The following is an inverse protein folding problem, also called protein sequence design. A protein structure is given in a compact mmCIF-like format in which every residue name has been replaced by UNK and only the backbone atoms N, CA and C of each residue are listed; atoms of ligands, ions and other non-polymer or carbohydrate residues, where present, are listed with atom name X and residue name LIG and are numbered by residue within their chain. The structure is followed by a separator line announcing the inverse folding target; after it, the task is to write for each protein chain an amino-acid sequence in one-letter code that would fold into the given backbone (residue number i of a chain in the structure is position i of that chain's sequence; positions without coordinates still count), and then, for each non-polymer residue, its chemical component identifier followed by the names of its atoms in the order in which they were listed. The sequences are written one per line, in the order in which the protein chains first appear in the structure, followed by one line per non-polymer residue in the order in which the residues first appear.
data_IF_895304192221
#
_entry.id   IF_895304192221
#
_cell.length_a   1.000
_cell.length_b   1.000
_cell.length_c   1.000
_cell.angle_alpha   90.00
_cell.angle_beta   90.00
_cell.angle_gamma   90.00
#
_symmetry.space_group_name_H-M   'P 1'
#
loop_
_entity.id
_entity.type
_entity.pdbx_description
1 polymer ?
#
# COMPACT_ATOMS: atom_id res chain seq x y z
N UNK A 1 27.52 -42.53 -36.45
CA UNK A 1 27.79 -42.52 -35.47
C UNK A 1 26.70 -41.67 -34.39
N UNK A 2 25.69 -42.79 -33.83
CA UNK A 2 24.44 -41.92 -33.21
C UNK A 2 24.92 -41.91 -31.57
N UNK A 3 25.49 -41.07 -30.85
CA UNK A 3 25.58 -41.18 -29.37
C UNK A 3 24.54 -41.37 -28.86
N UNK A 4 24.24 -42.13 -28.00
CA UNK A 4 23.52 -42.32 -27.27
C UNK A 4 23.81 -42.36 -25.89
N UNK A 5 22.90 -40.61 -25.79
CA UNK A 5 22.74 -40.22 -24.80
C UNK A 5 22.42 -41.02 -23.55
N UNK A 6 23.24 -41.69 -22.60
CA UNK A 6 22.19 -42.43 -21.68
C UNK A 6 21.11 -41.00 -20.56
N UNK A 7 20.38 -40.97 -21.38
CA UNK A 7 19.70 -40.52 -20.19
C UNK A 7 19.45 -40.98 -18.74
N UNK A 8 20.38 -40.10 -18.10
CA UNK A 8 21.13 -40.72 -16.76
C UNK A 8 18.97 -40.84 -16.15
N UNK A 9 19.31 -42.27 -15.71
CA UNK A 9 17.43 -42.47 -14.95
C UNK A 9 17.19 -41.68 -13.78
N UNK A 10 16.28 -40.41 -14.12
CA UNK A 10 16.01 -39.80 -13.03
C UNK A 10 15.43 -40.30 -11.49
N UNK A 11 16.65 -40.29 -10.29
CA UNK A 11 16.60 -40.81 -9.52
C UNK A 11 15.17 -40.75 -8.42
N UNK A 12 14.40 -39.50 -9.19
CA UNK A 12 13.39 -39.77 -8.20
C UNK A 12 11.73 -40.05 -9.63
N UNK A 13 12.22 -40.55 -10.38
CA UNK A 13 11.12 -40.96 -10.61
C UNK A 13 10.48 -42.65 -10.61
N UNK A 14 9.49 -42.40 -10.57
CA UNK A 14 8.46 -43.41 -9.90
C UNK A 14 8.53 -44.80 -10.66
N UNK A 15 9.80 -45.26 -11.24
CA UNK A 15 10.40 -46.36 -12.09
C UNK A 15 11.05 -46.86 -10.75
N UNK A 16 11.44 -46.56 -9.82
CA UNK A 16 12.06 -47.45 -8.58
C UNK A 16 10.84 -47.39 -7.36
N UNK A 17 9.76 -46.23 -7.27
CA UNK A 17 9.25 -47.01 -5.95
C UNK A 17 7.50 -48.10 -6.99
N UNK A 18 7.68 -47.59 -7.81
CA UNK A 18 6.52 -49.17 -8.64
C UNK A 18 7.40 -49.98 -9.04
N UNK A 19 8.51 -50.68 -8.42
CA UNK A 19 9.10 -51.90 -8.66
C UNK A 19 7.84 -53.00 -8.75
N UNK A 20 6.93 -52.85 -7.68
CA UNK A 20 6.12 -54.15 -7.94
C UNK A 20 4.77 -53.28 -9.11
N UNK A 21 5.07 -53.58 -10.22
CA UNK A 21 4.38 -53.42 -11.37
C UNK A 21 3.25 -54.86 -10.27
N UNK A 22 1.73 -54.78 -10.50
CA UNK A 22 0.95 -55.47 -9.97
C UNK A 22 0.53 -56.70 -10.95
N UNK A 23 2.19 -57.51 -11.19
CA UNK A 23 2.19 -58.54 -12.29
C UNK A 23 1.26 -59.74 -12.03
N UNK A 24 0.38 -60.10 -10.99
CA UNK A 24 -0.52 -61.25 -11.38
C UNK A 24 -0.71 -61.52 -12.42
N UNK A 25 -0.31 -62.29 -12.99
CA UNK A 25 -0.49 -62.86 -14.53
C UNK A 25 -1.99 -63.60 -14.33
N UNK A 26 -2.91 -62.79 -15.03
CA UNK A 26 -4.48 -63.52 -15.30
C UNK A 26 -5.45 -62.58 -14.54
N UNK A 27 -5.21 -61.80 -13.71
CA UNK A 27 -5.99 -60.68 -12.89
C UNK A 27 -6.37 -59.55 -13.89
N UNK A 28 -7.98 -59.07 -14.11
CA UNK A 28 -7.62 -58.06 -14.69
C UNK A 28 -7.53 -56.94 -13.61
N UNK A 29 -6.66 -56.01 -14.20
CA UNK A 29 -6.23 -54.74 -13.69
C UNK A 29 -7.94 -53.88 -13.44
N UNK A 30 -7.58 -53.92 -11.90
CA UNK A 30 -9.08 -52.81 -11.37
C UNK A 30 -9.19 -51.51 -12.21
N UNK A 31 -10.82 -51.70 -12.40
CA UNK A 31 -10.80 -50.03 -13.01
C UNK A 31 -10.93 -48.86 -12.82
N UNK A 32 -10.60 -48.29 -12.16
CA UNK A 32 -10.03 -47.45 -11.31
C UNK A 32 -8.76 -46.87 -12.08
N UNK A 33 -7.50 -47.91 -11.57
CA UNK A 33 -5.96 -48.16 -12.25
C UNK A 33 -6.15 -48.07 -13.92
N UNK A 34 -6.95 -48.84 -14.35
CA UNK A 34 -7.40 -48.59 -15.81
C UNK A 34 -7.67 -47.59 -16.17
N UNK A 35 -8.62 -46.59 -15.80
CA UNK A 35 -9.15 -45.28 -15.95
C UNK A 35 -7.97 -44.34 -15.99
N UNK A 36 -7.10 -44.65 -14.34
CA UNK A 36 -6.35 -43.31 -14.44
C UNK A 36 -4.98 -43.36 -15.56
N UNK A 37 -4.70 -44.88 -15.81
CA UNK A 37 -3.26 -44.98 -17.26
C UNK A 37 -4.27 -44.15 -18.31
N UNK A 38 -5.53 -44.83 -18.64
CA UNK A 38 -5.59 -44.31 -20.01
C UNK A 38 -5.62 -42.78 -19.72
N UNK A 39 -6.20 -42.02 -18.81
CA UNK A 39 -6.16 -40.53 -18.29
C UNK A 39 -4.26 -40.09 -18.97
N UNK A 40 -3.79 -40.75 -17.74
CA UNK A 40 -2.13 -40.23 -18.05
C UNK A 40 -1.71 -40.72 -19.01
N UNK A 41 -1.60 -41.50 -20.43
CA UNK A 41 -1.55 -41.80 -21.73
C UNK A 41 -2.38 -40.89 -22.58
N UNK A 42 -3.42 -40.04 -22.36
CA UNK A 42 -4.11 -39.00 -23.19
C UNK A 42 -3.60 -37.67 -22.64
N UNK A 43 -3.01 -37.52 -21.71
CA UNK A 43 -2.26 -36.20 -20.95
C UNK A 43 -0.77 -36.28 -21.63
N UNK A 44 -0.58 -37.81 -22.00
CA UNK A 44 0.85 -37.29 -22.46
C UNK A 44 1.13 -37.60 -23.98
N UNK A 45 -0.29 -38.12 -24.19
CA UNK A 45 -0.54 -37.85 -25.80
C UNK A 45 -0.86 -36.57 -26.46
N UNK A 46 -1.59 -35.77 -25.18
CA UNK A 46 -1.88 -34.56 -25.92
C UNK A 46 -0.83 -33.07 -25.33
N UNK A 47 0.10 -33.95 -24.52
CA UNK A 47 1.39 -32.72 -24.26
C UNK A 47 2.38 -32.60 -25.04
N UNK A 48 2.36 -34.02 -25.84
CA UNK A 48 3.45 -34.31 -26.95
C UNK A 48 2.40 -33.80 -28.46
N UNK A 49 1.28 -33.78 -28.40
CA UNK A 49 1.01 -32.85 -29.51
C UNK A 49 0.49 -31.36 -29.71
N UNK A 50 0.55 -30.95 -27.93
CA UNK A 50 1.14 -29.66 -27.74
C UNK A 50 2.16 -28.87 -28.55
N UNK A 51 3.37 -29.68 -27.67
CA UNK A 51 4.88 -29.61 -28.30
C UNK A 51 4.72 -29.47 -29.64
N UNK A 52 4.38 -30.09 -30.88
CA UNK A 52 4.09 -30.13 -31.97
C UNK A 52 3.78 -28.95 -32.28
N UNK A 53 4.64 -28.09 -33.42
CA UNK A 53 3.82 -26.89 -33.83
C UNK A 53 3.28 -26.79 -34.63
N UNK A 54 2.05 -25.51 -35.14
CA UNK A 54 0.89 -25.79 -35.76
C UNK A 54 1.98 -25.36 -37.38
N UNK A 55 1.54 -26.25 -37.75
CA UNK A 55 1.34 -25.88 -39.87
C UNK A 55 1.77 -24.38 -40.47
N UNK A 56 0.77 -23.40 -39.33
CA UNK A 56 0.87 -22.28 -39.55
C UNK A 56 2.25 -21.57 -39.54
N UNK A 57 2.67 -22.01 -38.07
CA UNK A 57 4.17 -21.84 -37.18
C UNK A 57 5.07 -21.80 -38.24
N UNK A 58 4.89 -23.59 -38.78
CA UNK A 58 6.00 -24.09 -39.40
C UNK A 58 6.68 -23.18 -40.60
N UNK A 59 5.18 -23.22 -41.66
CA UNK A 59 5.17 -21.85 -42.27
C UNK A 59 6.02 -20.46 -42.23
N UNK A 60 5.65 -19.88 -41.40
CA UNK A 60 6.19 -19.10 -40.84
C UNK A 60 7.53 -18.58 -40.75
N UNK A 61 8.41 -19.90 -39.64
CA UNK A 61 9.35 -20.02 -39.70
C UNK A 61 10.39 -20.44 -41.01
N UNK A 62 9.95 -21.70 -41.59
CA UNK A 62 10.39 -21.51 -42.92
C UNK A 62 10.53 -20.45 -43.58
N UNK A 63 9.65 -19.43 -43.96
CA UNK A 63 9.55 -18.20 -44.43
C UNK A 63 11.12 -17.39 -43.50
N UNK A 64 10.62 -16.91 -42.59
CA UNK A 64 11.47 -16.43 -41.79
C UNK A 64 12.91 -16.90 -42.30
N UNK A 65 13.18 -18.01 -41.76
CA UNK A 65 14.29 -18.22 -42.56
C UNK A 65 14.89 -18.36 -43.94
N UNK A 66 14.01 -18.16 -44.87
CA UNK A 66 14.24 -17.94 -46.21
C UNK A 66 14.48 -16.43 -46.38
N UNK A 67 13.66 -15.52 -45.35
CA UNK A 67 14.30 -14.07 -45.50
C UNK A 67 14.98 -13.68 -44.89
N UNK A 68 15.91 -14.24 -43.90
CA UNK A 68 17.31 -14.27 -43.25
C UNK A 68 18.53 -14.71 -43.77
N UNK A 69 18.30 -15.55 -44.84
CA UNK A 69 19.53 -16.02 -45.23
C UNK A 69 19.55 -15.53 -46.46
N UNK A 70 20.97 -14.88 -46.70
CA UNK A 70 21.75 -14.08 -47.70
C UNK A 70 21.73 -15.20 -48.81
N UNK A 71 21.20 -14.92 -49.82
CA UNK A 71 21.72 -15.85 -51.42
C UNK A 71 23.27 -15.83 -51.32
N UNK A 72 23.57 -17.24 -51.39
CA UNK A 72 24.62 -17.86 -51.47
C UNK A 72 25.11 -17.94 -53.42
N UNK A 73 26.78 -18.00 -53.07
CA UNK A 73 27.23 -17.83 -54.75
C UNK A 73 27.42 -18.99 -55.31
N UNK A 74 26.46 -20.18 -54.70
CA UNK A 74 25.93 -21.29 -55.50
C UNK A 74 25.07 -20.99 -56.00
N UNK A 75 23.86 -19.95 -56.14
CA UNK A 75 23.02 -19.71 -57.07
C UNK A 75 23.48 -18.75 -58.51
N UNK A 76 22.95 -19.25 -59.60
CA UNK A 76 23.25 -18.92 -60.17
C UNK A 76 22.54 -17.16 -60.93
N UNK A 77 21.87 -16.84 -60.10
CA UNK A 77 21.72 -15.66 -60.00
C UNK A 77 22.12 -14.03 -59.23
N UNK A 78 22.70 -14.83 -58.19
CA UNK A 78 24.07 -14.42 -57.65
C UNK A 78 25.33 -14.15 -58.20
N UNK A 79 25.69 -14.70 -59.26
CA UNK A 79 26.79 -15.23 -59.79
C UNK A 79 26.52 -14.32 -61.40
N UNK A 80 25.66 -14.12 -61.79
CA UNK A 80 25.01 -13.29 -62.91
C UNK A 80 25.69 -12.04 -62.58
N UNK A 81 25.20 -11.41 -60.97
CA UNK A 81 24.84 -9.95 -60.57
C UNK A 81 26.10 -9.72 -60.30
N UNK A 82 27.41 -10.67 -59.65
CA UNK A 82 29.12 -10.25 -59.31
C UNK A 82 29.57 -10.28 -60.96
N UNK A 83 29.45 -10.64 -61.84
CA UNK A 83 29.76 -10.28 -63.14
C UNK A 83 29.18 -9.26 -64.04
N UNK A 84 28.34 -8.46 -63.34
CA UNK A 84 27.99 -6.98 -63.19
C UNK A 84 28.61 -6.50 -62.42
N UNK A 85 29.40 -6.77 -61.31
CA UNK A 85 29.95 -5.48 -60.70
C UNK A 85 29.26 -5.70 -59.31
N UNK A 86 28.31 -6.72 -59.15
CA UNK A 86 28.21 -6.28 -58.05
C UNK A 86 28.59 -7.30 -56.82
N UNK A 87 28.67 -6.78 -55.71
CA UNK A 87 29.84 -6.91 -54.21
C UNK A 87 28.87 -6.93 -52.88
N UNK A 88 28.76 -8.05 -52.52
CA UNK A 88 27.83 -8.90 -51.53
C UNK A 88 27.88 -7.71 -50.63
N UNK A 89 26.96 -7.43 -50.30
CA UNK A 89 26.56 -6.05 -48.93
C UNK A 89 26.29 -4.56 -49.85
N UNK A 90 26.58 -4.35 -51.25
CA UNK A 90 26.58 -3.30 -51.68
C UNK A 90 24.91 -3.00 -52.12
N UNK A 91 24.72 -1.85 -51.98
CA UNK A 91 23.40 -1.06 -52.66
C UNK A 91 23.63 -0.99 -53.62
N UNK A 92 22.75 -1.60 -54.77
CA UNK A 92 22.53 -1.32 -56.33
C UNK A 92 22.15 0.24 -56.67
N UNK A 93 22.24 0.59 -57.77
CA UNK A 93 22.33 1.62 -58.38
C UNK A 93 23.54 2.72 -58.78
N UNK A 94 23.63 3.61 -59.34
CA UNK A 94 24.58 4.56 -60.31
C UNK A 94 25.81 5.37 -59.06
N UNK A 95 24.48 5.60 -57.86
CA UNK A 95 25.13 6.34 -56.54
C UNK A 95 25.30 4.89 -55.82
N UNK A 96 25.08 3.98 -55.26
CA UNK A 96 24.82 2.85 -54.47
C UNK A 96 23.96 3.09 -53.47
N UNK A 97 23.06 4.02 -53.96
CA UNK A 97 21.54 4.39 -52.55
C UNK A 97 21.17 3.76 -52.60
N UNK A 98 20.34 2.77 -53.04
CA UNK A 98 19.45 1.67 -52.85
C UNK A 98 19.05 0.66 -52.31
N UNK A 99 18.44 0.18 -52.04
CA UNK A 99 17.87 -0.71 -50.76
C UNK A 99 18.64 -2.04 -50.53
N UNK A 100 19.74 -1.59 -49.60
CA UNK A 100 20.18 -3.10 -49.58
C UNK A 100 19.29 -4.18 -48.75
N UNK A 101 18.56 -3.98 -47.84
CA UNK A 101 17.96 -5.16 -47.41
C UNK A 101 16.39 -4.91 -48.09
N UNK A 102 15.63 -6.15 -48.31
CA UNK A 102 14.31 -6.39 -48.69
C UNK A 102 12.90 -6.34 -47.92
N UNK A 103 12.24 -5.34 -48.52
CA UNK A 103 11.21 -4.29 -47.92
C UNK A 103 10.50 -5.84 -46.80
N UNK A 104 10.41 -5.02 -45.77
CA UNK A 104 9.85 -6.17 -44.86
C UNK A 104 8.15 -6.34 -45.06
N UNK A 105 8.10 -7.90 -45.39
CA UNK A 105 6.43 -8.11 -45.68
C UNK A 105 5.48 -8.19 -44.57
N UNK A 106 4.54 -7.70 -44.39
CA UNK A 106 3.76 -8.07 -43.38
C UNK A 106 2.76 -8.78 -43.64
N UNK A 107 2.29 -10.13 -43.45
CA UNK A 107 1.44 -10.65 -43.61
C UNK A 107 0.11 -10.88 -42.57
N UNK A 108 -1.05 -10.80 -42.90
CA UNK A 108 -2.25 -10.45 -42.47
C UNK A 108 -2.25 -11.89 -42.43
N UNK A 109 -2.87 -12.50 -40.96
CA UNK A 109 -2.71 -14.23 -41.03
C UNK A 109 -4.68 -14.07 -40.38
N UNK A 110 -5.49 -12.75 -40.47
CA UNK A 110 -6.49 -12.96 -39.51
C UNK A 110 -7.59 -12.29 -40.72
N UNK A 111 -8.65 -12.77 -40.14
CA UNK A 111 -9.70 -11.89 -41.47
C UNK A 111 -10.33 -10.52 -40.94
N UNK A 112 -9.54 -10.37 -39.89
CA UNK A 112 -10.10 -8.42 -39.46
C UNK A 112 -9.24 -7.09 -40.20
N UNK A 113 -10.53 -6.30 -40.45
CA UNK A 113 -10.08 -4.84 -40.79
C UNK A 113 -9.11 -4.80 -40.67
N UNK A 114 -8.23 -3.66 -41.74
CA UNK A 114 -7.17 -3.08 -41.83
C UNK A 114 -7.70 -1.81 -40.75
N UNK A 115 -6.48 -1.81 -39.56
CA UNK A 115 -6.64 -0.65 -38.24
C UNK A 115 -8.00 -1.41 -36.61
N UNK A 116 -8.43 -2.40 -37.40
CA UNK A 116 -8.80 -3.23 -36.02
C UNK A 116 -7.59 -3.63 -34.76
N UNK A 117 -6.84 -4.04 -34.94
CA UNK A 117 -5.87 -4.57 -34.09
C UNK A 117 -5.13 -3.15 -33.22
N UNK A 118 -5.22 -1.80 -33.77
CA UNK A 118 -4.73 -0.77 -33.29
C UNK A 118 -6.40 -0.10 -32.24
N UNK A 119 -7.49 -0.24 -32.80
CA UNK A 119 -8.73 -0.07 -31.83
C UNK A 119 -8.94 -1.48 -30.64
N UNK A 120 -8.25 -2.19 -31.13
CA UNK A 120 -7.62 -3.58 -29.83
C UNK A 120 -6.61 -3.15 -28.70
N UNK A 121 -5.96 -2.81 -29.49
CA UNK A 121 -4.55 -2.37 -28.45
C UNK A 121 -5.20 -0.98 -27.46
N UNK A 122 -5.74 -0.08 -28.07
CA UNK A 122 -6.39 1.04 -27.36
C UNK A 122 -7.33 0.66 -26.54
N UNK A 123 -8.47 -0.39 -26.57
CA UNK A 123 -9.16 -0.81 -25.80
C UNK A 123 -8.44 -1.78 -24.53
N UNK A 124 -7.33 -2.24 -24.92
CA UNK A 124 -6.52 -3.04 -23.74
C UNK A 124 -5.74 -1.71 -22.91
N UNK A 125 -5.11 -1.60 -23.50
CA UNK A 125 -4.25 -0.27 -22.80
C UNK A 125 -5.79 0.62 -21.91
N UNK A 126 -6.81 1.04 -22.32
CA UNK A 126 -7.78 1.56 -21.18
C UNK A 126 -8.15 0.60 -20.45
N UNK A 127 -8.46 -0.35 -20.53
CA UNK A 127 -8.87 -1.90 -19.57
C UNK A 127 -7.40 -1.78 -18.95
N UNK A 128 -6.40 -1.47 -19.22
CA UNK A 128 -5.24 -1.98 -18.34
C UNK A 128 -4.83 -0.32 -17.31
N UNK A 129 -5.34 0.36 -17.45
CA UNK A 129 -5.23 2.19 -17.30
C UNK A 129 -6.14 2.09 -16.10
N UNK A 130 -7.16 1.46 -16.20
CA UNK A 130 -8.76 1.42 -15.32
C UNK A 130 -8.49 0.61 -14.21
N UNK A 131 -7.81 -0.65 -14.45
CA UNK A 131 -7.09 -1.39 -13.71
C UNK A 131 -6.26 -0.93 -12.45
N UNK A 132 -5.41 -0.62 -13.10
CA UNK A 132 -4.03 0.01 -11.87
C UNK A 132 -4.45 1.43 -11.31
N UNK A 133 -5.87 1.92 -11.93
CA UNK A 133 -5.95 3.68 -11.01
C UNK A 133 -6.97 2.61 -10.20
N UNK A 134 -7.81 1.79 -10.34
CA UNK A 134 -8.91 1.24 -9.25
C UNK A 134 -8.06 0.76 -7.81
N UNK A 135 -6.83 -0.15 -8.72
CA UNK A 135 -6.00 -0.76 -7.11
C UNK A 135 -4.91 0.34 -6.71
N UNK A 136 -4.90 1.36 -7.33
CA UNK A 136 -3.97 2.40 -6.50
C UNK A 136 -5.19 3.25 -4.98
N UNK A 137 -6.50 3.49 -5.72
CA UNK A 137 -7.51 4.24 -4.94
C UNK A 137 -7.98 3.18 -3.98
N UNK A 138 -8.05 2.12 -4.34
CA UNK A 138 -7.83 0.81 -2.92
C UNK A 138 -7.40 1.07 -2.14
N UNK A 139 -5.75 0.63 -2.48
CA UNK A 139 -4.39 1.05 -1.78
C UNK A 139 -4.73 2.12 -0.92
N UNK A 140 -4.51 2.84 -1.34
CA UNK A 140 -4.97 4.64 -0.74
C UNK A 140 -5.91 4.28 0.46
N UNK A 141 -7.13 3.90 -0.28
CA UNK A 141 -7.95 3.77 0.73
C UNK A 141 -8.12 3.33 1.88
N UNK A 142 -7.30 2.34 1.89
CA UNK A 142 -6.64 0.92 2.94
C UNK A 142 -5.84 1.50 3.80
N UNK A 143 -4.78 2.61 3.22
CA UNK A 143 -3.81 3.12 4.15
C UNK A 143 -4.45 4.23 5.02
N UNK A 144 -5.40 5.26 4.42
CA UNK A 144 -6.24 6.05 5.56
C UNK A 144 -6.84 5.19 6.23
N UNK A 145 -7.64 4.20 6.12
CA UNK A 145 -8.44 3.40 6.91
C UNK A 145 -7.61 2.61 8.02
N UNK A 146 -6.40 2.35 7.80
CA UNK A 146 -5.66 1.66 8.72
C UNK A 146 -4.71 2.82 9.67
N UNK A 147 -4.67 4.13 9.02
CA UNK A 147 -3.97 5.28 9.60
C UNK A 147 -5.13 6.08 10.17
N UNK A 148 -6.46 5.73 10.01
CA UNK A 148 -7.36 6.23 11.05
C UNK A 148 -7.48 5.94 12.90
N UNK A 149 -7.05 4.22 11.98
CA UNK A 149 -7.33 3.27 13.31
C UNK A 149 -6.04 3.32 14.22
N UNK A 150 -4.68 3.46 13.70
CA UNK A 150 -3.88 3.59 14.45
C UNK A 150 -4.00 4.95 15.27
N UNK A 151 -4.70 6.21 14.88
CA UNK A 151 -4.69 7.58 15.59
C UNK A 151 -6.00 7.23 16.55
N UNK A 152 -6.83 6.27 16.15
CA UNK A 152 -8.07 6.25 17.78
C UNK A 152 -7.16 5.48 18.77
N UNK A 153 -6.48 4.40 18.32
CA UNK A 153 -5.94 4.17 19.47
C UNK A 153 -4.66 4.85 19.99
N UNK A 154 -4.08 5.94 19.58
CA UNK A 154 -3.16 6.31 20.06
C UNK A 154 -4.10 7.93 21.14
N UNK A 155 -5.28 8.23 20.68
CA UNK A 155 -5.58 9.32 21.28
C UNK A 155 -6.78 8.63 22.09
N UNK A 156 -7.03 7.44 22.21
CA UNK A 156 -7.95 6.57 23.17
C UNK A 156 -6.38 6.39 24.86
N UNK A 157 -5.39 6.20 24.11
CA UNK A 157 -4.05 6.20 25.34
C UNK A 157 -3.90 6.92 25.65
N UNK A 158 -3.38 8.36 24.95
CA UNK A 158 -3.35 10.05 25.45
C UNK A 158 -4.81 10.14 26.05
N UNK A 159 -5.82 10.11 25.99
CA UNK A 159 -6.88 10.61 26.75
C UNK A 159 -6.82 10.07 28.37
N UNK A 160 -6.50 8.09 28.37
CA UNK A 160 -6.51 8.10 29.64
C UNK A 160 -5.17 7.88 30.57
N UNK A 161 -3.88 8.68 29.89
CA UNK A 161 -2.97 9.12 30.73
C UNK A 161 -3.05 10.60 30.83
N UNK A 162 -4.25 11.54 30.14
CA UNK A 162 -4.19 12.58 30.55
C UNK A 162 -5.19 12.51 31.78
N UNK A 163 -6.78 11.60 31.58
CA UNK A 163 -7.25 11.31 33.03
C UNK A 163 -6.52 10.92 33.94
N UNK A 164 -5.61 9.63 33.85
CA UNK A 164 -4.85 9.60 35.14
C UNK A 164 -3.91 10.67 35.70
N UNK A 165 -3.82 11.48 35.26
CA UNK A 165 -2.65 12.87 35.63
C UNK A 165 -3.32 13.53 36.69
N UNK A 166 -4.77 14.01 35.65
CA UNK A 166 -5.64 14.57 36.45
C UNK A 166 -6.29 14.04 37.89
N UNK A 167 -6.60 12.73 38.12
CA UNK A 167 -6.87 11.87 39.35
C UNK A 167 -5.51 11.89 39.95
N UNK A 168 -4.49 12.04 40.09
CA UNK A 168 -3.42 12.22 40.44
C UNK A 168 -2.81 13.69 41.05
N UNK A 169 -3.02 14.32 40.43
CA UNK A 169 -3.39 16.09 40.55
C UNK A 169 -4.00 16.14 42.01
N UNK A 170 -5.13 15.98 41.33
CA UNK A 170 -6.44 16.43 42.31
C UNK A 170 -6.09 15.69 43.73
N UNK A 171 -5.65 13.92 43.81
CA UNK A 171 -5.37 13.26 45.17
C UNK A 171 -4.12 14.39 45.77
N UNK A 172 -3.15 14.60 44.65
CA UNK A 172 -2.23 15.31 45.57
C UNK A 172 -2.77 16.74 45.60
N UNK A 173 -3.72 17.64 45.39
CA UNK A 173 -3.93 18.73 45.91
C UNK A 173 -4.82 18.38 47.26
N UNK A 174 -5.99 17.50 47.41
CA UNK A 174 -6.25 16.74 48.41
C UNK A 174 -5.73 17.05 49.63
N UNK A 175 -4.33 16.07 49.53
CA UNK A 175 -3.43 15.74 50.59
C UNK A 175 -2.93 17.28 51.25
N UNK A 176 -2.67 18.19 50.07
CA UNK A 176 -1.85 19.04 50.63
C UNK A 176 -2.57 20.61 51.76
N UNK A 177 -4.00 19.85 50.94
CA UNK A 177 -4.87 20.74 51.44
C UNK A 177 -5.51 20.74 52.81
N UNK A 178 -5.45 19.32 53.01
CA UNK A 178 -6.06 18.61 54.47
C UNK A 178 -4.35 18.77 55.00
N UNK A 179 -3.23 18.91 54.85
CA UNK A 179 -2.38 19.29 55.73
C UNK A 179 -2.95 20.72 56.22
N UNK A 180 -2.76 21.67 55.49
CA UNK A 180 -3.54 22.95 55.69
C UNK A 180 -4.62 23.39 56.27
N UNK A 181 -5.56 22.20 56.86
CA UNK A 181 -6.91 22.64 57.34
C UNK A 181 -7.92 23.24 56.47
N UNK A 182 -7.77 22.45 55.10
CA UNK A 182 -9.01 23.64 54.24
C UNK A 182 -9.51 22.33 54.12
N UNK A 183 -10.95 22.55 54.30
CA UNK A 183 -11.84 21.40 54.58
C UNK A 183 -13.12 21.39 52.92
N UNK A 184 -13.25 22.79 52.76
CA UNK A 184 -13.53 22.97 51.52
C UNK A 184 -12.84 23.25 49.92
N UNK A 185 -12.86 22.37 49.34
CA UNK A 185 -12.34 23.13 47.63
C UNK A 185 -13.34 24.27 47.21
N UNK A 186 -11.98 25.08 46.79
CA UNK A 186 -12.90 26.17 45.94
C UNK A 186 -13.55 26.31 44.96
N UNK A 187 -13.11 24.98 44.11
CA UNK A 187 -14.08 24.70 42.56
C UNK A 187 -14.33 22.94 42.90
N UNK A 188 -15.70 22.58 42.63
CA UNK A 188 -15.90 21.51 43.14
C UNK A 188 -15.22 20.03 42.48
N UNK A 189 -14.16 20.33 41.58
CA UNK A 189 -13.33 19.89 40.45
C UNK A 189 -11.93 19.70 40.88
N UNK A 190 -11.60 20.33 42.00
CA UNK A 190 -10.19 20.25 42.40
C UNK A 190 -9.95 19.20 43.24
N UNK A 191 -11.05 17.95 43.89
CA UNK A 191 -10.98 17.01 44.87
C UNK A 191 -12.22 15.77 44.10
N UNK A 192 -11.62 14.71 43.84
CA UNK A 192 -12.02 13.72 43.51
C UNK A 192 -13.59 13.86 44.50
N UNK A 193 -14.68 14.01 43.60
CA UNK A 193 -16.35 13.74 44.29
C UNK A 193 -16.57 12.43 44.79
N UNK A 194 -17.01 12.52 46.21
CA UNK A 194 -17.14 11.17 46.71
C UNK A 194 -18.52 10.72 45.99
N UNK A 195 -18.84 10.09 44.85
CA UNK A 195 -19.79 9.46 44.63
C UNK A 195 -20.32 8.20 45.83
N UNK A 196 -21.61 8.56 46.64
CA UNK A 196 -21.78 7.24 47.19
C UNK A 196 -22.16 6.37 46.68
N UNK A 197 -21.15 5.02 45.97
CA UNK A 197 -21.95 4.24 45.09
C UNK A 197 -23.37 3.69 45.94
N UNK A 198 -24.11 3.96 45.25
CA UNK A 198 -25.67 2.70 45.71
C UNK A 198 -25.65 1.45 45.12
N UNK A 199 -25.89 0.34 45.56
CA UNK A 199 -25.64 -0.72 44.79
C UNK A 199 -26.17 -0.81 43.21
N UNK A 200 -27.00 0.10 42.64
CA UNK A 200 -28.02 0.21 41.44
C UNK A 200 -27.61 0.37 40.17
N UNK A 201 -25.95 0.62 40.43
CA UNK A 201 -24.73 1.08 39.03
C UNK A 201 -24.43 -0.01 38.42
N UNK A 202 -24.12 -1.12 39.55
CA UNK A 202 -23.32 -2.19 38.68
C UNK A 202 -23.75 -2.92 37.22
N UNK A 203 -25.20 -3.35 37.60
CA UNK A 203 -26.02 -3.90 36.04
C UNK A 203 -26.49 -2.90 34.74
N UNK A 204 -25.99 -1.85 34.99
CA UNK A 204 -26.07 -1.28 33.83
C UNK A 204 -24.50 -1.25 32.64
N UNK A 205 -23.09 -1.45 33.25
CA UNK A 205 -22.11 -1.26 32.57
C UNK A 205 -21.77 -1.56 31.28
N UNK A 206 -22.48 -2.92 30.90
CA UNK A 206 -22.44 -3.92 30.33
C UNK A 206 -22.98 -4.07 28.64
N UNK A 207 -23.89 -2.78 28.68
CA UNK A 207 -24.66 -2.33 27.69
C UNK A 207 -24.65 -0.98 27.30
N UNK A 208 -23.69 -0.28 26.90
CA UNK A 208 -23.64 0.97 26.03
C UNK A 208 -22.27 1.41 25.35
N UNK A 209 -21.64 0.55 25.00
CA UNK A 209 -20.21 1.50 24.27
C UNK A 209 -21.34 2.46 23.06
N UNK A 210 -20.54 3.48 23.37
CA UNK A 210 -20.79 4.97 21.98
C UNK A 210 -21.95 6.04 22.18
N UNK A 211 -22.59 5.86 23.75
CA UNK A 211 -23.18 7.90 23.73
C UNK A 211 -22.04 8.32 24.46
N UNK A 212 -22.02 9.51 23.48
CA UNK A 212 -21.14 10.24 24.23
C UNK A 212 -21.58 11.25 25.18
N UNK A 213 -20.98 11.31 26.53
CA UNK A 213 -22.03 11.74 27.96
C UNK A 213 -21.14 12.88 28.16
N UNK A 214 -22.34 14.16 27.85
CA UNK A 214 -21.90 15.89 28.12
C UNK A 214 -20.95 16.14 29.19
N UNK A 215 -20.18 15.65 29.75
CA UNK A 215 -18.86 15.24 31.43
C UNK A 215 -17.44 15.55 30.84
N UNK A 216 -17.07 15.06 29.65
CA UNK A 216 -15.99 15.36 29.07
C UNK A 216 -15.37 16.35 28.83
N UNK A 217 -16.67 17.39 28.35
CA UNK A 217 -16.02 18.88 28.60
C UNK A 217 -15.59 19.46 29.66
N UNK A 218 -16.47 18.65 30.41
CA UNK A 218 -15.81 19.34 32.15
C UNK A 218 -14.39 18.75 32.29
N UNK A 219 -14.12 17.98 32.12
CA UNK A 219 -12.50 17.73 32.49
C UNK A 219 -11.71 18.48 31.46
N UNK A 220 -11.45 18.55 30.39
CA UNK A 220 -10.68 19.38 29.79
C UNK A 220 -11.35 21.10 30.17
N UNK A 221 -12.05 21.47 30.37
CA UNK A 221 -12.36 22.67 30.94
C UNK A 221 -11.55 23.16 32.49
N UNK A 222 -11.84 21.46 33.00
CA UNK A 222 -10.97 21.78 34.40
C UNK A 222 -9.11 21.44 34.26
N UNK A 223 -8.94 20.92 33.49
CA UNK A 223 -7.78 20.55 33.22
C UNK A 223 -6.50 21.87 32.75
N UNK A 224 -7.56 22.58 31.54
CA UNK A 224 -7.18 24.30 31.39
C UNK A 224 -7.22 24.82 32.56
N UNK A 225 -8.03 25.07 33.39
CA UNK A 225 -8.35 26.03 34.41
C UNK A 225 -6.96 25.73 35.73
N UNK A 226 -7.31 24.16 35.57
CA UNK A 226 -6.16 24.09 36.70
C UNK A 226 -4.53 24.14 36.24
N UNK A 227 -4.34 24.38 35.40
CA UNK A 227 -2.84 24.51 34.89
C UNK A 227 -2.74 26.42 34.75
N UNK A 228 -3.43 26.55 34.50
CA UNK A 228 -3.98 28.26 34.85
C UNK A 228 -4.38 29.02 36.12
N UNK A 229 -4.76 28.19 37.09
CA UNK A 229 -4.40 28.42 38.21
C UNK A 229 -3.27 28.36 39.06
N UNK A 230 -2.92 27.27 38.63
CA UNK A 230 -1.23 26.85 39.24
C UNK A 230 -0.13 28.27 38.46
N UNK A 231 -0.51 28.00 37.25
CA UNK A 231 0.36 29.65 36.75
C UNK A 231 -0.10 30.40 37.36
N UNK A 232 -1.48 31.12 37.46
CA UNK A 232 -1.55 32.27 38.32
C UNK A 232 -1.58 32.06 39.94
N UNK A 233 -1.77 31.27 40.86
CA UNK A 233 -0.74 31.37 41.97
C UNK A 233 0.48 31.14 42.12
N UNK A 234 1.18 31.24 41.00
CA UNK A 234 2.91 31.23 41.14
C UNK A 234 3.10 32.40 40.77
N UNK A 235 2.25 33.08 40.10
CA UNK A 235 2.85 34.75 39.70
C UNK A 235 2.85 35.41 41.20
N UNK A 236 2.04 35.33 41.96
CA UNK A 236 1.90 36.12 43.26
C UNK A 236 3.53 35.47 44.27
N UNK A 237 4.11 34.82 43.78
CA UNK A 237 5.52 34.48 44.39
C UNK A 237 6.40 34.91 43.71
N UNK A 238 6.41 35.47 42.55
CA UNK A 238 7.37 36.03 41.44
C UNK A 238 7.27 37.50 41.18
N UNK A 239 7.60 38.56 42.62
CA UNK A 239 7.98 39.55 42.87
C UNK A 239 9.20 39.80 43.19
N UNK A 240 10.21 38.50 42.30
CA UNK A 240 11.71 38.98 42.90
C UNK A 240 12.33 38.22 41.11
N UNK A 241 12.47 39.36 40.28
CA UNK A 241 13.40 39.25 39.50
C UNK A 241 13.88 38.10 38.64
N UNK A 242 13.86 37.32 37.79
CA UNK A 242 14.33 35.83 37.19
C UNK A 242 13.84 36.19 35.65
N UNK A 243 14.47 36.76 34.86
CA UNK A 243 14.58 36.93 33.45
C UNK A 243 14.07 35.65 32.58
N UNK A 244 14.25 34.95 33.20
CA UNK A 244 13.51 33.31 32.12
C UNK A 244 12.28 32.73 32.35
N UNK A 245 11.90 33.56 33.32
CA UNK A 245 10.58 33.01 33.55
C UNK A 245 9.37 34.30 32.80
N UNK A 246 10.15 35.13 32.07
CA UNK A 246 9.42 36.07 30.84
C UNK A 246 9.32 35.26 29.99
N UNK A 247 10.62 34.49 29.44
CA UNK A 247 10.37 33.81 28.41
C UNK A 247 9.76 31.91 28.25
N UNK A 248 9.40 32.06 29.41
CA UNK A 248 8.49 30.66 29.38
C UNK A 248 6.83 31.59 29.30
N UNK A 249 6.75 32.64 29.79
CA UNK A 249 5.00 33.03 30.18
C UNK A 249 5.02 33.78 28.31
N UNK A 250 5.93 34.20 27.55
CA UNK A 250 5.71 34.57 26.33
C UNK A 250 5.91 33.31 25.17
N UNK A 251 6.13 32.11 25.88
CA UNK A 251 6.41 30.93 25.00
C UNK A 251 4.80 30.55 25.23
N UNK A 252 4.17 30.01 26.46
CA UNK A 252 2.76 29.85 26.69
C UNK A 252 1.95 30.70 25.99
N UNK A 253 1.97 32.03 26.11
CA UNK A 253 1.34 33.12 25.83
C UNK A 253 1.00 32.88 23.89
N UNK A 254 2.21 32.48 23.19
CA UNK A 254 2.48 31.95 21.59
C UNK A 254 1.90 30.97 21.65
N UNK A 255 1.45 30.18 22.42
CA UNK A 255 0.95 28.50 22.19
C UNK A 255 -0.14 28.58 22.55
N UNK A 256 -0.76 29.57 23.38
CA UNK A 256 -2.19 29.32 23.53
C UNK A 256 -2.67 30.23 22.11
N UNK A 257 -2.31 31.61 21.96
CA UNK A 257 -2.51 32.04 20.48
C UNK A 257 -2.43 30.88 19.03
N UNK A 258 -1.87 30.16 19.34
CA UNK A 258 -1.47 28.94 17.88
C UNK A 258 -2.43 28.28 18.05
N UNK A 259 -2.73 27.74 19.45
CA UNK A 259 -4.37 27.06 19.63
C UNK A 259 -5.92 27.34 19.19
N UNK A 260 -5.29 29.12 19.47
CA UNK A 260 -6.78 29.78 19.26
C UNK A 260 -7.37 29.90 17.90
N UNK A 261 -5.64 29.82 17.13
CA UNK A 261 -5.86 30.36 15.58
C UNK A 261 -6.25 29.53 14.63
N UNK A 262 -6.34 27.74 15.24
CA UNK A 262 -6.77 26.75 14.75
C UNK A 262 -8.23 26.73 14.65
N UNK A 263 -8.75 27.20 15.22
CA UNK A 263 -10.13 26.88 16.04
C UNK A 263 -11.03 28.15 15.38
N UNK A 264 -10.63 28.45 14.01
CA UNK A 264 -11.99 29.43 13.59
C UNK A 264 -13.42 29.80 13.65
N UNK A 265 -13.34 30.68 14.70
CA UNK A 265 -14.70 31.48 15.16
C UNK A 265 -14.50 32.78 15.75
N UNK A 266 -13.35 33.48 15.98
CA UNK A 266 -13.09 34.33 16.59
C UNK A 266 -12.73 35.60 16.06
N UNK A 267 -13.29 37.01 15.64
CA UNK A 267 -12.83 37.98 15.00
C UNK A 267 -11.63 38.82 15.36
N UNK A 268 -10.92 38.66 14.32
CA UNK A 268 -9.03 39.14 15.04
C UNK A 268 -9.16 40.83 15.66
N UNK A 269 -10.00 41.38 15.69
CA UNK A 269 -10.72 42.73 15.85
C UNK A 269 -10.61 43.00 17.74
N UNK A 270 -10.96 42.11 18.58
CA UNK A 270 -10.54 42.06 19.89
C UNK A 270 -9.06 41.58 20.33
N UNK A 271 -8.00 40.96 19.60
CA UNK A 271 -6.91 40.83 19.98
C UNK A 271 -5.95 41.96 19.77
N UNK A 272 -6.42 42.92 19.22
CA UNK A 272 -5.34 43.98 19.10
C UNK A 272 -6.20 45.22 20.22
N UNK A 273 -7.26 45.38 20.86
CA UNK A 273 -7.67 46.30 21.57
C UNK A 273 -7.15 46.34 23.32
N UNK A 274 -6.36 44.88 23.45
CA UNK A 274 -5.38 44.40 24.89
C UNK A 274 -4.65 44.76 24.81
N UNK A 275 -3.42 45.05 23.98
CA UNK A 275 -2.26 45.11 23.43
C UNK A 275 -1.80 46.83 23.50
N UNK A 276 -3.02 47.54 22.76
CA UNK A 276 -2.83 48.69 23.07
C UNK A 276 -2.89 49.78 24.10
N UNK A 277 -3.52 49.45 25.33
CA UNK A 277 -3.56 49.09 26.93
C UNK A 277 -2.37 49.30 28.09
N UNK A 278 -1.84 47.96 27.34
CA UNK A 278 -0.71 47.84 28.34
C UNK A 278 0.50 48.68 27.99
N UNK A 279 0.28 49.45 26.88
CA UNK A 279 1.79 50.43 26.67
C UNK A 279 1.51 51.72 27.10
N UNK A 280 0.29 51.64 27.85
CA UNK A 280 0.23 53.37 28.11
C UNK A 280 0.70 53.61 29.87
N UNK A 281 0.80 52.54 30.51
CA UNK A 281 1.34 52.65 31.66
C UNK A 281 2.74 52.75 32.31
N UNK A 282 4.06 52.47 30.74
CA UNK A 282 5.09 52.57 31.45
C UNK A 282 5.44 54.19 30.66
#
# INVERSE_FOLDING_TARGET
MKLNMAEEEDYMSDSFINVQEDIRPGLPMLRQIREARRKEEKQQEANLKNRQKSLKEEEQERRNVGLKNALGCENKGFALLQKMGYKSGQALGKSGGGIVEPIPLNIKTGKSGIGHEASLKRKAEEKLESYRKKIHMKNQAEEKAAEQFRMRLKNKQDEMKLEGDLRRSQRACQQLDAQKNIQVPREAWYWLRLEEETEEDEEEKEQDEDEYKSEDLSVCFGTISFIGCLSLGNINTLSCGNPLLWGAVLFFARCLAASLASAHQIPVALLLMTTKTLSRHY
#
